data_IF_298646890086
#
_entry.id   IF_298646890086
#
_cell.length_a   1.000
_cell.length_b   1.000
_cell.length_c   1.000
_cell.angle_alpha   90.00
_cell.angle_beta   90.00
_cell.angle_gamma   90.00
#
_symmetry.space_group_name_H-M   'P 1'
#
loop_
_entity.id
_entity.type
_entity.pdbx_description
1 polymer ?
#
# COMPACT_ATOMS: atom_id res chain seq x y z
N UNK A 1 -4.70 -8.37 -18.36
CA UNK A 1 -5.20 -9.79 -17.83
C UNK A 1 -5.00 -11.07 -18.55
N UNK A 2 -4.77 -11.58 -18.19
CA UNK A 2 -4.95 -13.13 -18.47
C UNK A 2 -5.54 -13.53 -19.59
N UNK A 3 -5.70 -14.52 -20.50
CA UNK A 3 -6.79 -14.29 -21.58
C UNK A 3 -7.71 -15.28 -20.72
N UNK A 4 -7.77 -16.83 -19.87
CA UNK A 4 -8.44 -17.49 -19.67
C UNK A 4 -10.11 -16.30 -18.71
N UNK A 5 -9.35 -15.00 -17.84
CA UNK A 5 -10.17 -14.10 -17.21
C UNK A 5 -10.80 -12.97 -18.02
N UNK A 6 -10.79 -13.21 -19.28
CA UNK A 6 -10.78 -11.92 -20.23
C UNK A 6 -12.25 -11.33 -19.90
N UNK A 7 -13.07 -12.92 -20.00
CA UNK A 7 -14.71 -12.73 -20.03
C UNK A 7 -15.47 -12.06 -18.47
N UNK A 8 -14.27 -11.94 -17.41
CA UNK A 8 -14.90 -11.07 -16.17
C UNK A 8 -14.81 -9.73 -15.92
N UNK A 9 -14.14 -9.55 -17.33
CA UNK A 9 -13.97 -7.83 -17.64
C UNK A 9 -15.43 -7.14 -17.24
N UNK A 10 -14.83 -5.75 -16.76
CA UNK A 10 -15.95 -5.04 -16.21
C UNK A 10 -16.98 -4.35 -17.78
N UNK A 11 -16.60 -4.50 -18.97
CA UNK A 11 -16.95 -4.21 -20.27
C UNK A 11 -17.78 -5.63 -20.55
N UNK A 12 -17.54 -6.37 -19.77
CA UNK A 12 -17.92 -7.96 -20.23
C UNK A 12 -19.30 -8.63 -19.09
N UNK A 13 -18.29 -9.60 -18.30
CA UNK A 13 -19.76 -10.40 -17.13
C UNK A 13 -19.59 -9.29 -16.35
N UNK A 14 -18.78 -8.17 -15.81
CA UNK A 14 -18.47 -7.19 -14.50
C UNK A 14 -18.78 -7.97 -13.84
N UNK A 15 -17.70 -9.21 -13.91
CA UNK A 15 -17.41 -9.97 -12.37
C UNK A 15 -15.66 -10.26 -11.95
N UNK A 16 -15.30 -9.46 -12.72
CA UNK A 16 -13.45 -9.73 -12.10
C UNK A 16 -13.44 -9.16 -10.74
N UNK A 17 -14.51 -8.57 -10.01
CA UNK A 17 -14.79 -8.23 -8.52
C UNK A 17 -14.69 -9.66 -7.36
N UNK A 18 -15.44 -10.00 -7.92
CA UNK A 18 -15.85 -11.19 -7.56
C UNK A 18 -15.05 -12.02 -7.16
N UNK A 19 -14.12 -12.25 -8.64
CA UNK A 19 -12.97 -13.12 -8.55
C UNK A 19 -11.96 -12.83 -7.59
N UNK A 20 -11.48 -11.46 -7.77
CA UNK A 20 -10.43 -10.91 -7.33
C UNK A 20 -10.50 -10.74 -5.71
N UNK A 21 -11.80 -11.06 -4.72
CA UNK A 21 -12.29 -11.70 -3.73
C UNK A 21 -11.60 -12.83 -3.28
N UNK A 22 -11.24 -14.09 -3.95
CA UNK A 22 -10.55 -15.00 -3.58
C UNK A 22 -9.26 -15.28 -3.55
N UNK A 23 -8.92 -14.21 -4.86
CA UNK A 23 -6.97 -14.19 -5.27
C UNK A 23 -6.65 -13.04 -3.75
N UNK A 24 -7.40 -11.96 -3.17
CA UNK A 24 -7.12 -11.77 -2.07
C UNK A 24 -7.07 -12.25 -0.92
N UNK A 25 -8.09 -13.17 -0.69
CA UNK A 25 -7.78 -14.38 1.06
C UNK A 25 -6.75 -15.19 0.77
N UNK A 26 -6.35 -15.68 -0.48
CA UNK A 26 -5.02 -16.51 -0.83
C UNK A 26 -3.74 -15.87 -0.24
N UNK A 27 -3.81 -14.44 -1.25
CA UNK A 27 -2.75 -13.24 -0.57
C UNK A 27 -2.90 -13.13 0.56
N UNK A 28 -3.81 -12.89 1.56
CA UNK A 28 -3.67 -12.64 2.59
C UNK A 28 -3.27 -14.16 3.38
N UNK A 29 -3.71 -15.27 3.35
CA UNK A 29 -3.38 -16.61 3.61
C UNK A 29 -1.65 -16.76 3.58
N UNK A 30 -1.28 -16.11 2.69
CA UNK A 30 0.72 -16.45 2.49
C UNK A 30 1.01 -15.43 3.04
N UNK A 31 0.72 -14.10 3.14
CA UNK A 31 1.66 -13.58 4.00
C UNK A 31 1.01 -13.80 5.83
N UNK A 32 0.13 -14.58 6.30
CA UNK A 32 -0.43 -14.60 7.67
C UNK A 32 -1.47 -13.38 7.99
N UNK A 33 -1.74 -12.74 7.07
CA UNK A 33 -2.81 -11.91 7.69
C UNK A 33 -4.43 -12.67 7.94
N UNK A 34 -4.91 -12.97 9.12
CA UNK A 34 -6.01 -13.71 9.72
C UNK A 34 -7.24 -12.98 9.48
N UNK A 35 -7.12 -11.47 9.75
CA UNK A 35 -8.31 -10.14 9.63
C UNK A 35 -7.97 -9.49 8.55
N UNK A 36 -9.00 -9.89 7.73
CA UNK A 36 -8.73 -8.87 6.26
C UNK A 36 -10.64 -8.31 6.13
N UNK A 37 -10.82 -7.10 5.92
CA UNK A 37 -12.09 -6.82 5.98
C UNK A 37 -12.10 -5.63 4.50
N UNK A 38 -14.00 -5.65 3.59
CA UNK A 38 -13.97 -4.75 3.10
C UNK A 38 -14.46 -3.82 3.64
N UNK A 39 -14.08 -2.41 3.59
CA UNK A 39 -14.53 -1.36 3.74
C UNK A 39 -16.13 -1.22 3.48
N UNK A 40 -17.01 -1.36 4.53
CA UNK A 40 -18.30 -1.56 4.41
C UNK A 40 -18.75 -2.63 3.75
N UNK A 41 -17.93 -3.52 3.73
CA UNK A 41 -18.79 -5.03 3.40
C UNK A 41 -18.33 -5.19 1.52
N UNK A 42 -18.05 -6.69 1.21
CA UNK A 42 -18.04 -6.75 -0.01
C UNK A 42 -18.88 -5.95 -1.14
N UNK A 43 -17.78 -5.51 -2.19
CA UNK A 43 -19.02 -4.55 -3.12
C UNK A 43 -19.30 -3.53 -2.79
N UNK A 44 -19.29 -3.20 -1.52
CA UNK A 44 -20.29 -1.76 -0.99
C UNK A 44 -19.78 -0.54 -2.03
N UNK A 45 -17.83 -0.36 -2.13
CA UNK A 45 -17.64 0.95 -3.43
C UNK A 45 -17.30 -0.26 -4.51
N UNK A 46 -17.53 0.44 -5.50
CA UNK A 46 -16.97 -0.10 -7.00
C UNK A 46 -15.19 0.68 -6.92
N UNK A 47 -13.83 0.07 -7.23
CA UNK A 47 -13.39 0.26 -7.96
C UNK A 47 -13.68 1.61 -9.33
N UNK A 48 -12.99 2.62 -9.15
CA UNK A 48 -13.05 3.94 -10.06
C UNK A 48 -12.67 3.77 -11.24
N UNK A 49 -11.56 3.02 -11.12
CA UNK A 49 -10.72 2.72 -12.62
C UNK A 49 -9.74 4.03 -12.49
N UNK A 50 -9.29 4.67 -13.51
CA UNK A 50 -8.00 5.07 -13.56
C UNK A 50 -8.70 6.86 -13.66
N UNK A 51 -7.86 7.80 -12.95
CA UNK A 51 -8.99 9.23 -13.60
C UNK A 51 -9.13 9.18 -15.04
N UNK A 52 -10.43 10.30 -14.90
CA UNK A 52 -10.63 10.72 -16.47
C UNK A 52 -11.43 9.57 -17.21
N UNK A 53 -11.65 8.48 -16.63
CA UNK A 53 -12.47 6.48 -17.54
C UNK A 53 -13.68 6.73 -17.00
N UNK A 54 -14.35 6.69 -17.97
CA UNK A 54 -15.81 6.34 -17.77
C UNK A 54 -16.21 5.31 -16.20
N UNK A 55 -15.65 4.63 -15.90
CA UNK A 55 -15.82 4.19 -14.60
C UNK A 55 -16.08 5.13 -13.22
N UNK A 56 -15.04 6.10 -13.78
CA UNK A 56 -15.05 7.19 -12.64
C UNK A 56 -16.27 8.01 -12.39
N UNK A 57 -17.29 7.90 -13.36
CA UNK A 57 -18.58 8.52 -13.11
C UNK A 57 -19.38 7.58 -12.93
N UNK A 58 -19.17 6.24 -12.35
CA UNK A 58 -20.05 5.02 -11.69
C UNK A 58 -20.38 6.09 -10.52
N UNK A 59 -21.91 6.08 -10.13
CA UNK A 59 -22.23 6.93 -8.84
C UNK A 59 -21.94 5.73 -7.47
N UNK A 60 -21.49 4.46 -7.77
CA UNK A 60 -20.77 3.63 -7.14
C UNK A 60 -19.67 3.42 -6.88
N UNK A 61 -18.81 4.58 -7.06
CA UNK A 61 -17.05 4.26 -7.33
C UNK A 61 -16.56 4.39 -5.93
N UNK A 62 -15.59 4.19 -5.40
CA UNK A 62 -14.84 4.57 -4.48
C UNK A 62 -14.51 6.19 -4.38
N UNK A 63 -14.34 6.82 -5.56
CA UNK A 63 -13.57 7.84 -5.94
C UNK A 63 -15.37 8.81 -5.62
N UNK A 64 -16.25 8.35 -6.08
CA UNK A 64 -17.53 10.01 -5.25
C UNK A 64 -18.03 9.12 -3.78
N UNK A 65 -17.72 8.52 -3.34
CA UNK A 65 -18.24 8.26 -1.92
C UNK A 65 -18.15 9.46 -1.34
N UNK A 66 -19.30 9.64 -0.38
CA UNK A 66 -18.97 10.46 0.77
C UNK A 66 -18.11 10.29 1.61
N UNK A 67 -17.19 11.21 1.55
CA UNK A 67 -15.93 11.04 2.51
C UNK A 67 -16.55 11.06 3.88
N UNK A 68 -17.37 11.43 4.74
CA UNK A 68 -18.17 11.28 6.11
C UNK A 68 -18.66 9.85 6.03
N UNK A 69 -19.55 9.43 5.47
CA UNK A 69 -19.97 7.71 4.90
C UNK A 69 -19.13 6.64 5.04
N UNK A 70 -17.82 7.10 4.11
CA UNK A 70 -16.86 6.38 4.12
C UNK A 70 -15.78 6.09 5.30
N UNK A 71 -15.09 7.36 5.64
CA UNK A 71 -14.66 7.31 6.88
C UNK A 71 -15.52 7.05 8.13
N UNK A 72 -17.09 7.21 8.33
CA UNK A 72 -17.96 6.37 9.38
C UNK A 72 -17.44 4.84 9.37
N UNK A 73 -17.66 4.01 8.57
CA UNK A 73 -17.31 2.89 8.08
C UNK A 73 -15.90 2.12 8.44
N UNK A 74 -14.95 2.91 8.39
CA UNK A 74 -13.39 2.73 8.94
C UNK A 74 -13.09 2.84 10.26
N UNK A 75 -14.23 4.17 10.83
CA UNK A 75 -14.60 4.48 12.55
C UNK A 75 -14.88 3.36 13.22
N UNK A 76 -15.56 2.70 12.47
CA UNK A 76 -16.35 1.34 13.03
C UNK A 76 -15.27 0.06 13.32
N UNK A 77 -14.68 -0.05 12.16
CA UNK A 77 -12.85 -1.30 12.33
C UNK A 77 -11.86 -0.49 13.29
N UNK A 78 -11.84 0.66 13.51
CA UNK A 78 -10.46 1.44 13.80
C UNK A 78 -10.81 0.91 15.67
N UNK A 79 -12.54 1.28 15.72
CA UNK A 79 -13.20 0.94 17.30
C UNK A 79 -12.68 0.02 17.75
N UNK A 80 -13.02 -1.09 17.01
CA UNK A 80 -13.29 -2.49 17.07
C UNK A 80 -11.88 -3.24 17.26
N UNK A 81 -11.16 -2.91 16.49
CA UNK A 81 -9.58 -3.36 16.39
C UNK A 81 -8.84 -2.50 17.31
N UNK A 82 -8.63 -1.24 17.49
CA UNK A 82 -7.77 -0.51 18.12
C UNK A 82 -6.67 -0.66 18.05
N UNK A 83 -6.32 -0.19 16.85
CA UNK A 83 -4.77 -0.31 16.43
C UNK A 83 -4.42 0.95 17.01
N UNK A 84 -2.56 0.15 16.94
CA UNK A 84 -1.60 1.22 17.70
C UNK A 84 -1.22 2.24 16.02
N UNK A 85 -1.20 1.74 15.14
CA UNK A 85 -0.54 2.25 13.65
C UNK A 85 -1.45 2.07 12.89
N UNK A 86 -1.81 3.35 11.96
CA UNK A 86 -2.34 3.07 10.94
C UNK A 86 -1.98 3.52 9.23
N UNK A 87 -1.50 2.69 8.77
CA UNK A 87 -0.78 3.26 7.26
C UNK A 87 -1.91 2.72 6.27
N UNK A 88 -1.68 4.24 5.35
CA UNK A 88 -1.93 4.16 4.02
C UNK A 88 -1.41 4.85 3.11
N UNK A 89 -1.89 5.68 1.89
CA UNK A 89 -1.05 6.38 0.91
C UNK A 89 -1.39 7.57 1.60
N UNK A 90 -0.41 8.21 0.68
CA UNK A 90 0.20 9.67 1.04
C UNK A 90 -1.00 10.72 0.04
N UNK A 91 -1.01 12.11 0.59
CA UNK A 91 -2.16 12.96 -0.27
C UNK A 91 -2.15 13.01 -1.98
N UNK A 92 -1.37 12.18 -2.25
CA UNK A 92 -1.15 11.84 -3.87
C UNK A 92 -1.38 10.50 -4.93
N UNK A 93 -1.98 9.49 -3.05
CA UNK A 93 -2.51 8.19 -3.41
C UNK A 93 -1.55 7.60 -4.24
N UNK A 94 0.44 7.61 -3.48
CA UNK A 94 0.88 7.27 -4.25
C UNK A 94 1.76 7.11 -5.85
N UNK A 95 0.45 7.42 -6.69
CA UNK A 95 0.75 7.33 -8.13
C UNK A 95 -0.53 8.12 -8.80
N UNK A 96 -0.91 8.69 -7.96
CA UNK A 96 -2.30 9.82 -8.78
C UNK A 96 -3.47 8.42 -9.28
N UNK A 97 -3.96 7.38 -8.55
CA UNK A 97 -4.65 6.57 -8.34
C UNK A 97 -6.10 7.48 -7.87
N UNK A 98 -7.24 7.54 -8.89
CA UNK A 98 -8.14 8.05 -7.21
C UNK A 98 -8.51 7.38 -6.11
N UNK A 99 -8.72 6.07 -6.37
CA UNK A 99 -8.85 5.26 -5.32
C UNK A 99 -8.08 5.21 -3.91
N UNK A 100 -6.13 5.69 -4.57
CA UNK A 100 -5.41 5.75 -3.54
C UNK A 100 -5.68 6.70 -2.68
N UNK A 101 -5.73 7.91 -3.54
CA UNK A 101 -6.42 9.60 -3.10
C UNK A 101 -7.62 9.21 -1.93
N UNK A 102 -8.23 8.77 -2.52
CA UNK A 102 -10.02 8.49 -1.30
C UNK A 102 -9.74 7.76 -0.37
N UNK A 103 -8.74 6.75 -0.45
CA UNK A 103 -8.18 5.81 0.57
C UNK A 103 -7.64 6.60 1.51
N UNK A 104 -6.24 7.71 1.33
CA UNK A 104 -6.10 8.67 1.99
C UNK A 104 -7.01 9.26 2.79
N UNK A 105 -7.65 9.67 1.80
CA UNK A 105 -8.77 11.03 2.43
C UNK A 105 -9.70 10.39 3.73
N UNK A 106 -10.30 9.03 3.59
CA UNK A 106 -11.29 8.29 4.33
C UNK A 106 -10.45 7.59 5.48
N UNK A 107 -9.17 7.48 5.09
CA UNK A 107 -7.65 6.69 6.59
C UNK A 107 -7.72 8.14 7.31
N UNK A 108 -7.31 9.04 6.65
CA UNK A 108 -6.98 10.51 7.67
C UNK A 108 -8.65 11.29 8.24
N UNK A 109 -9.46 11.24 7.66
CA UNK A 109 -10.91 11.56 7.95
C UNK A 109 -11.01 10.27 9.39
N UNK A 110 -11.06 9.15 9.03
CA UNK A 110 -11.23 7.94 10.09
C UNK A 110 -10.08 8.42 11.29
N UNK A 111 -9.36 8.63 10.78
CA UNK A 111 -8.10 8.92 11.94
C UNK A 111 -8.35 9.85 12.85
N UNK A 112 -9.01 11.23 12.44
CA UNK A 112 -9.38 11.89 13.57
C UNK A 112 -11.28 11.50 14.40
N UNK A 113 -11.63 11.40 13.44
CA UNK A 113 -13.33 11.04 14.02
C UNK A 113 -13.39 9.95 15.16
N UNK A 114 -12.01 8.51 14.70
CA UNK A 114 -12.32 7.67 15.64
C UNK A 114 -11.88 7.68 17.37
N UNK A 115 -10.86 8.82 17.61
CA UNK A 115 -11.19 9.51 18.60
C UNK A 115 -11.98 10.82 19.05
N UNK A 116 -12.67 11.12 18.13
CA UNK A 116 -13.98 11.73 19.15
C UNK A 116 -15.14 11.14 19.20
N UNK A 117 -15.34 11.02 20.71
CA UNK A 117 -16.65 10.50 21.34
C UNK A 117 -18.13 11.19 20.40
N UNK A 118 -18.00 12.35 20.33
CA UNK A 118 -19.29 12.78 19.77
C UNK A 118 -19.91 12.16 18.06
N UNK A 119 -18.80 11.88 17.57
CA UNK A 119 -18.99 10.77 16.37
C UNK A 119 -19.36 9.72 16.23
N UNK A 120 -20.20 8.43 15.65
CA UNK A 120 -20.09 7.50 15.65
C UNK A 120 -20.28 6.59 17.13
N UNK A 121 -20.43 5.09 16.81
CA UNK A 121 -20.68 4.32 17.88
C UNK A 121 -19.66 4.05 18.68
N UNK A 122 -19.26 3.28 19.50
CA UNK A 122 -18.57 2.29 20.07
C UNK A 122 -17.18 3.39 21.11
N UNK A 123 -16.55 2.58 21.93
CA UNK A 123 -15.69 3.33 22.68
C UNK A 123 -14.20 4.11 21.61
N UNK A 124 -14.12 5.53 22.17
CA UNK A 124 -13.40 6.29 21.49
C UNK A 124 -12.08 5.60 21.20
N UNK A 125 -11.11 5.49 20.24
CA UNK A 125 -10.04 5.02 19.85
C UNK A 125 -9.05 6.19 19.55
N UNK A 126 -7.74 6.97 19.57
CA UNK A 126 -7.00 7.12 19.53
C UNK A 126 -5.75 6.47 18.88
N UNK A 127 -5.59 6.20 17.91
CA UNK A 127 -4.21 5.50 16.66
C UNK A 127 -3.11 6.33 17.13
N UNK A 128 -2.13 5.81 18.33
CA UNK A 128 -0.93 6.43 18.47
C UNK A 128 -0.05 7.07 17.38
N UNK A 129 0.15 5.85 15.57
CA UNK A 129 1.17 6.62 15.15
C UNK A 129 0.11 6.15 13.52
N UNK A 130 0.50 7.18 12.63
CA UNK A 130 -0.38 7.37 11.57
C UNK A 130 0.84 7.79 10.40
N UNK A 131 0.70 6.74 9.51
CA UNK A 131 2.09 6.63 8.35
C UNK A 131 1.51 6.09 6.96
N UNK A 132 2.42 7.01 6.11
CA UNK A 132 2.20 7.08 4.36
C UNK A 132 3.53 6.13 4.47
N UNK A 133 2.84 4.91 3.21
CA UNK A 133 3.71 3.90 2.85
C UNK A 133 4.39 4.79 1.51
N UNK A 134 5.79 4.63 1.39
CA UNK A 134 6.26 5.44 0.24
C UNK A 134 7.66 4.78 -0.79
N UNK A 135 8.50 5.07 -1.65
CA UNK A 135 9.62 4.73 -2.05
C UNK A 135 10.24 6.11 -2.41
N UNK A 136 11.44 5.63 -1.68
CA UNK A 136 12.90 6.65 -1.39
C UNK A 136 12.97 6.94 -3.19
N UNK A 137 13.72 8.39 -3.33
CA UNK A 137 14.53 8.24 -4.73
C UNK A 137 15.82 7.43 -5.13
N UNK A 138 16.17 7.48 -3.98
CA UNK A 138 17.16 6.02 -3.72
C UNK A 138 17.15 4.54 -3.92
N UNK A 139 15.73 4.09 -3.80
CA UNK A 139 15.50 3.03 -3.75
C UNK A 139 15.33 2.56 -5.10
N UNK A 140 13.97 3.98 -5.96
CA UNK A 140 13.49 4.19 -6.71
C UNK A 140 14.99 3.84 -8.03
N UNK A 141 16.10 4.51 -8.00
CA UNK A 141 17.69 4.76 -8.79
C UNK A 141 17.79 3.23 -8.89
N UNK A 142 17.97 2.65 -7.74
CA UNK A 142 18.25 1.50 -7.60
C UNK A 142 17.47 0.09 -8.30
N UNK A 143 16.43 0.31 -8.35
CA UNK A 143 15.44 -0.41 -8.63
C UNK A 143 15.68 -0.20 -10.13
N UNK A 144 15.68 0.86 -10.63
CA UNK A 144 16.01 1.02 -12.44
C UNK A 144 17.10 0.57 -12.47
N UNK A 145 18.61 0.74 -11.78
CA UNK A 145 19.33 0.09 -11.87
C UNK A 145 19.82 -1.55 -12.27
N UNK A 146 18.69 -1.62 -11.52
CA UNK A 146 18.73 -3.67 -11.16
C UNK A 146 18.03 -4.23 -12.48
N UNK A 147 16.77 -3.17 -12.49
CA UNK A 147 15.65 -3.55 -13.58
C UNK A 147 16.69 -3.40 -15.47
N UNK A 148 17.51 -2.26 -15.37
CA UNK A 148 18.23 -2.07 -16.63
C UNK A 148 19.22 -3.20 -16.76
N UNK A 149 19.74 -3.66 -15.73
CA UNK A 149 21.10 -4.60 -15.58
C UNK A 149 20.84 -5.74 -16.13
N UNK A 150 19.15 -5.92 -15.73
CA UNK A 150 18.42 -7.57 -16.05
C UNK A 150 17.79 -7.10 -17.88
N UNK A 151 17.67 -6.38 -18.42
CA UNK A 151 17.03 -6.33 -19.89
C UNK A 151 16.04 -5.97 -19.99
N UNK A 152 15.27 -5.46 -18.59
CA UNK A 152 13.97 -4.82 -18.84
C UNK A 152 13.64 -3.85 -19.41
N UNK A 153 12.80 -3.55 -20.00
CA UNK A 153 12.02 -2.42 -20.81
C UNK A 153 10.71 -1.89 -20.02
N UNK A 154 10.86 -0.43 -20.31
CA UNK A 154 9.49 0.04 -19.41
C UNK A 154 9.71 0.87 -17.90
N UNK A 155 10.63 0.51 -17.92
CA UNK A 155 11.08 1.14 -16.61
C UNK A 155 11.93 2.63 -16.80
N UNK A 156 11.41 3.95 -16.16
CA UNK A 156 11.38 5.36 -16.66
C UNK A 156 13.43 5.35 -16.92
N UNK A 157 13.58 6.23 -17.56
CA UNK A 157 14.99 6.31 -17.31
C UNK A 157 15.77 7.47 -16.10
N UNK A 158 14.93 8.19 -15.59
CA UNK A 158 14.80 9.06 -14.64
C UNK A 158 13.87 9.26 -13.85
N UNK A 159 14.17 8.97 -12.63
CA UNK A 159 13.02 8.75 -11.49
C UNK A 159 12.39 9.65 -11.23
N UNK A 160 13.22 10.94 -11.54
CA UNK A 160 12.25 12.45 -11.20
C UNK A 160 10.91 12.60 -11.87
N UNK A 161 10.69 11.63 -12.58
CA UNK A 161 9.96 11.86 -14.04
C UNK A 161 8.59 10.76 -13.55
N UNK A 162 8.85 9.83 -12.07
CA UNK A 162 8.14 9.17 -12.18
C UNK A 162 7.03 9.92 -10.73
N UNK A 163 5.42 9.89 -11.15
CA UNK A 163 4.58 10.91 -10.34
C UNK A 163 4.56 10.42 -8.81
N UNK A 164 5.49 9.83 -8.20
CA UNK A 164 5.54 9.56 -7.21
C UNK A 164 6.93 8.70 -6.69
N UNK A 165 7.19 8.71 -5.32
CA UNK A 165 8.34 8.79 -4.57
C UNK A 165 9.03 9.86 -3.96
N UNK A 166 9.33 9.69 -2.55
CA UNK A 166 9.86 10.76 -1.75
C UNK A 166 11.75 10.87 -1.85
N UNK A 167 11.50 12.20 -1.54
CA UNK A 167 12.96 12.42 -1.27
C UNK A 167 13.58 11.53 0.54
N UNK A 168 14.85 11.02 0.19
CA UNK A 168 15.14 10.15 1.30
C UNK A 168 15.15 10.62 2.47
N UNK A 169 15.14 11.96 2.82
CA UNK A 169 14.94 12.60 3.92
C UNK A 169 13.85 13.01 4.82
N UNK A 170 13.00 12.82 3.95
CA UNK A 170 11.42 12.57 4.17
C UNK A 170 10.95 11.37 4.93
N UNK A 171 11.58 10.68 4.46
CA UNK A 171 11.68 8.78 5.29
C UNK A 171 12.05 8.59 6.67
N UNK A 172 10.65 8.05 7.37
CA UNK A 172 10.92 8.24 8.91
C UNK A 172 11.45 7.21 9.46
N UNK A 173 11.42 5.86 8.82
CA UNK A 173 11.08 4.57 9.06
C UNK A 173 11.35 3.49 7.59
N UNK A 174 11.93 2.67 8.33
CA UNK A 174 12.61 1.90 7.42
C UNK A 174 12.27 -0.05 8.17
N UNK A 175 12.03 -0.17 7.20
CA UNK A 175 11.25 -1.96 7.93
C UNK A 175 12.16 -2.98 7.17
N UNK A 176 13.30 -4.01 6.96
CA UNK A 176 13.92 -4.72 6.77
C UNK A 176 12.51 -5.58 6.75
N UNK A 177 11.99 -6.41 5.82
CA UNK A 177 11.28 -7.22 5.49
C UNK A 177 11.54 -8.16 4.58
N UNK A 178 13.36 -8.15 4.16
CA UNK A 178 14.07 -9.41 3.38
C UNK A 178 13.79 -10.75 3.97
N UNK A 179 13.40 -10.93 5.07
CA UNK A 179 13.35 -12.41 5.76
C UNK A 179 11.10 -12.78 5.25
N UNK A 180 10.96 -11.91 5.23
CA UNK A 180 9.84 -12.32 4.49
C UNK A 180 9.33 -12.28 2.95
N UNK A 181 10.21 -11.82 1.92
CA UNK A 181 9.96 -11.79 0.35
C UNK A 181 9.58 -12.63 0.24
N UNK A 182 10.10 -14.02 0.83
CA UNK A 182 9.15 -15.36 0.24
C UNK A 182 7.82 -15.26 0.26
N UNK A 183 7.27 -14.68 1.42
CA UNK A 183 5.38 -14.83 1.80
C UNK A 183 4.98 -13.84 0.55
N UNK A 184 5.83 -12.44 0.33
CA UNK A 184 5.48 -11.28 -0.29
C UNK A 184 4.90 -12.05 -1.75
N UNK A 185 6.30 -12.75 -2.06
CA UNK A 185 6.07 -13.33 -3.60
C UNK A 185 5.22 -14.06 -3.85
N UNK A 186 4.38 -14.89 -2.71
CA UNK A 186 3.78 -16.13 -2.70
C UNK A 186 2.08 -15.49 -2.80
N UNK A 187 2.36 -14.21 -1.98
CA UNK A 187 1.02 -13.44 -1.91
C UNK A 187 0.63 -12.74 -3.49
N UNK A 188 2.09 -11.83 -4.27
CA UNK A 188 1.77 -11.19 -5.43
C UNK A 188 1.20 -12.60 -6.85
N UNK A 189 1.77 -14.13 -6.31
CA UNK A 189 1.74 -15.27 -7.35
C UNK A 189 -0.12 -15.13 -7.33
N UNK A 190 -0.44 -15.11 -6.21
CA UNK A 190 -2.06 -15.46 -6.08
C UNK A 190 -2.94 -14.19 -6.39
N UNK A 191 -2.18 -13.23 -6.75
CA UNK A 191 -3.27 -12.34 -8.06
C UNK A 191 -3.09 -12.22 -9.39
N UNK A 192 -2.95 -13.68 -9.69
CA UNK A 192 -2.83 -13.95 -11.19
C UNK A 192 -3.72 -13.20 -12.58
N UNK A 193 -4.60 -13.08 -11.63
CA UNK A 193 -5.20 -11.76 -12.90
C UNK A 193 -4.54 -10.61 -13.11
N UNK A 194 -3.86 -9.91 -12.29
CA UNK A 194 -3.42 -8.49 -11.67
C UNK A 194 -1.53 -8.40 -12.10
N UNK A 195 -1.34 -10.00 -11.58
CA UNK A 195 0.63 -9.96 -11.95
C UNK A 195 0.44 -11.37 -13.14
N UNK A 196 1.23 -10.41 -13.99
CA UNK A 196 1.82 -11.59 -14.95
C UNK A 196 3.02 -11.92 -14.83
N UNK A 197 2.95 -13.36 -14.18
CA UNK A 197 4.28 -14.04 -13.56
C UNK A 197 5.49 -14.16 -14.58
N UNK A 198 5.25 -14.04 -15.87
CA UNK A 198 5.66 -13.97 -17.21
C UNK A 198 6.46 -12.96 -17.20
N UNK A 199 6.40 -11.76 -16.96
CA UNK A 199 6.60 -10.76 -17.10
C UNK A 199 7.86 -10.11 -16.24
N UNK A 200 9.34 -9.98 -16.81
CA UNK A 200 10.61 -9.34 -16.70
C UNK A 200 10.75 -9.11 -15.74
N UNK A 201 9.93 -7.98 -14.73
CA UNK A 201 9.99 -7.37 -13.29
C UNK A 201 9.51 -8.34 -12.93
N UNK A 202 8.75 -9.32 -12.99
CA UNK A 202 7.99 -10.18 -11.57
C UNK A 202 9.41 -11.56 -11.57
N UNK A 203 9.81 -11.60 -12.38
CA UNK A 203 10.60 -12.64 -12.92
C UNK A 203 12.48 -12.08 -11.99
N UNK A 204 12.28 -11.33 -12.02
CA UNK A 204 13.81 -10.29 -11.24
C UNK A 204 13.22 -10.11 -10.08
N UNK A 205 12.19 -9.78 -9.51
CA UNK A 205 11.37 -9.78 -7.89
C UNK A 205 11.83 -11.42 -7.52
N UNK A 206 11.50 -12.31 -8.28
CA UNK A 206 11.73 -13.71 -7.54
C UNK A 206 13.39 -13.96 -7.57
N UNK A 207 14.00 -13.52 -8.38
CA UNK A 207 15.65 -13.56 -8.62
C UNK A 207 16.22 -12.76 -7.86
N UNK A 208 15.64 -11.38 -7.22
CA UNK A 208 16.58 -10.67 -6.45
C UNK A 208 15.69 -9.64 -5.37
N UNK A 209 14.47 -10.39 -5.58
CA UNK A 209 13.67 -9.89 -4.76
C UNK A 209 14.01 -9.53 -3.40
N UNK A 210 14.46 -9.27 -3.23
CA UNK A 210 15.76 -9.48 -1.62
C UNK A 210 16.36 -8.10 -1.42
N UNK A 211 17.04 -8.49 -2.31
CA UNK A 211 17.80 -6.75 -2.68
C UNK A 211 17.17 -5.68 -3.26
N UNK A 212 16.09 -6.21 -3.59
CA UNK A 212 15.18 -5.03 -4.42
C UNK A 212 13.78 -4.28 -4.09
N UNK A 213 12.89 -5.39 -3.40
CA UNK A 213 12.11 -5.02 -2.44
C UNK A 213 11.92 -5.78 -1.39
N UNK A 214 12.63 -6.08 -0.62
CA UNK A 214 12.99 -6.63 0.90
C UNK A 214 12.75 -5.76 2.07
N UNK A 215 13.17 -4.11 1.62
CA UNK A 215 13.12 -3.29 2.16
C UNK A 215 11.78 -2.44 2.31
N UNK A 216 11.17 -2.19 3.15
CA UNK A 216 9.62 -1.31 2.58
C UNK A 216 9.71 0.09 3.58
N UNK A 217 9.28 0.86 3.40
CA UNK A 217 9.66 2.58 3.86
C UNK A 217 7.91 3.18 4.10
N UNK A 218 8.23 4.44 5.38
CA UNK A 218 7.42 4.67 5.91
C UNK A 218 7.81 6.01 5.96
N UNK A 219 6.65 7.46 6.32
CA UNK A 219 6.74 8.67 6.21
C UNK A 219 6.06 8.28 7.64
N UNK A 220 6.52 8.87 8.96
CA UNK A 220 5.34 9.46 9.90
C UNK A 220 4.25 10.53 9.73
N UNK A 221 3.22 10.51 9.59
CA UNK A 221 2.34 11.52 9.42
C UNK A 221 1.50 12.59 10.50
N UNK A 222 1.21 11.37 11.35
CA UNK A 222 1.08 11.96 12.86
C UNK A 222 1.51 10.83 13.81
N UNK A 223 1.73 11.86 14.85
CA UNK A 223 2.00 10.57 16.57
C UNK A 223 3.62 10.99 16.81
N UNK A 224 4.38 10.76 17.88
CA UNK A 224 5.62 10.80 17.65
C UNK A 224 6.76 9.17 17.35
N UNK A 225 7.64 10.04 16.80
CA UNK A 225 8.69 8.68 16.30
C UNK A 225 9.33 8.37 17.56
N UNK A 226 9.71 6.62 17.73
CA UNK A 226 10.60 6.40 18.61
C UNK A 226 11.55 6.84 18.20
N UNK A 227 12.51 6.07 19.31
CA UNK A 227 14.04 6.21 18.70
C UNK A 227 14.72 5.50 17.13
N UNK A 228 15.71 6.01 16.42
CA UNK A 228 16.14 5.52 15.38
C UNK A 228 16.71 4.28 15.68
N UNK A 229 16.45 3.37 15.02
CA UNK A 229 17.57 2.27 15.14
C UNK A 229 19.05 2.01 15.49
N UNK A 230 19.85 3.34 15.31
CA UNK A 230 21.22 3.16 15.13
C UNK A 230 21.59 2.56 14.32
N UNK A 231 20.96 1.62 13.55
CA UNK A 231 22.05 0.88 12.18
C UNK A 231 20.40 0.70 11.52
N UNK A 232 20.62 1.23 9.86
CA UNK A 232 19.19 0.72 9.01
C UNK A 232 20.21 -0.26 7.88
N UNK A 233 19.04 -0.73 7.07
CA UNK A 233 19.88 -1.42 5.89
C UNK A 233 20.51 -0.68 4.78
N UNK A 234 21.39 -1.40 4.62
CA UNK A 234 22.66 -0.43 3.45
C UNK A 234 22.17 -0.35 2.17
N UNK A 235 22.66 1.17 1.75
CA UNK A 235 22.42 1.44 0.27
C UNK A 235 22.12 -0.23 -1.13
N UNK A 236 23.77 -0.93 -0.81
CA UNK A 236 23.89 -2.32 -1.51
C UNK A 236 22.49 -3.21 -1.29
N UNK A 237 21.87 -3.43 -0.25
CA UNK A 237 21.13 -3.97 0.04
C UNK A 237 19.56 -3.82 0.05
N UNK A 238 19.89 -2.98 -0.38
CA UNK A 238 18.23 -2.24 -0.88
C UNK A 238 17.55 -1.08 -0.21
N UNK A 239 18.51 -0.79 0.84
CA UNK A 239 17.85 0.61 1.86
C UNK A 239 18.33 1.94 1.25
N UNK A 240 17.88 2.62 1.98
CA UNK A 240 18.77 4.18 2.09
C UNK A 240 20.01 4.08 2.38
N UNK A 241 20.44 3.59 3.64
CA UNK A 241 21.93 3.43 3.76
C UNK A 241 22.16 4.95 4.70
N UNK A 242 22.76 5.03 4.97
CA UNK A 242 23.43 6.62 6.21
C UNK A 242 23.16 7.69 5.85
N UNK A 243 22.17 8.54 6.83
CA UNK A 243 22.37 8.07 8.22
C UNK A 243 20.96 7.69 8.61
N UNK A 244 21.85 6.13 9.54
CA UNK A 244 20.72 5.56 10.18
C UNK A 244 19.72 6.22 11.53
N UNK A 245 19.05 7.06 11.18
CA UNK A 245 18.48 7.50 12.13
C UNK A 245 16.72 7.40 12.08
N UNK A 246 16.48 6.47 11.08
CA UNK A 246 15.28 6.37 10.56
C UNK A 246 14.74 5.32 12.15
N UNK A 247 13.71 4.80 12.14
CA UNK A 247 13.08 4.03 12.63
C UNK A 247 13.07 2.96 12.24
N UNK A 248 13.18 1.26 12.74
CA UNK A 248 13.42 -0.15 11.96
C UNK A 248 12.09 -0.64 12.51
N UNK A 249 11.18 -0.20 13.44
CA UNK A 249 9.82 -0.51 14.05
C UNK A 249 8.67 0.58 14.06
N UNK A 250 7.77 0.05 13.20
CA UNK A 250 6.80 1.19 13.07
C UNK A 250 5.91 1.53 14.35
N UNK A 251 6.32 0.23 15.69
CA UNK A 251 5.67 0.22 16.59
C UNK A 251 6.51 1.29 17.60
N UNK A 252 8.04 1.48 16.73
CA UNK A 252 8.84 2.05 17.95
C UNK A 252 7.89 3.31 19.13
N UNK A 253 8.98 3.45 20.12
CA UNK A 253 8.01 4.47 21.08
C UNK A 253 6.69 4.11 21.30
N UNK A 254 6.30 3.36 21.51
CA UNK A 254 4.67 2.78 21.71
C UNK A 254 4.65 2.18 22.64
N UNK A 255 3.94 2.27 24.00
CA UNK A 255 4.13 1.69 25.29
C UNK A 255 2.74 1.36 25.67
#
# INVERSE_FOLDING_TARGET
MVPDLAHLAADREDRLGEHRIGELEAACKALGVVDHRFLGGPGRWRDSGMMDTPSNENPRCLWRADLDEAAGELVKIIREVRPQVLVTYDENGFYGHPDHIQAYRVSWRAFELAADPSFGEGEPWKIAKFYFTTMPKSSLRHLADVMREAGVEGFPENVEDLPFGAPDQAVTTEIDARPHAPAKLDALRAHRSQVNLDDPWFKIAERRGEDAMGVEYYILAAGERGPGAGRGVPAEAGGIGEPYDREDDLFAGIG
#
